data_IF_060671647038
#
_entry.id   IF_060671647038
#
_cell.length_a   1.000
_cell.length_b   1.000
_cell.length_c   1.000
_cell.angle_alpha   90.00
_cell.angle_beta   90.00
_cell.angle_gamma   90.00
#
_symmetry.space_group_name_H-M   'P 1'
#
loop_
_entity.id
_entity.type
_entity.pdbx_description
1 polymer ?
#
# COMPACT_ATOMS: atom_id res chain seq x y z
N UNK A 1 -21.10 -9.25 0.24
CA UNK A 1 -21.06 -8.10 1.09
C UNK A 1 -22.29 -7.29 1.43
N UNK A 2 -22.40 -6.51 2.32
CA UNK A 2 -24.04 -6.28 2.68
C UNK A 2 -24.44 -4.80 2.50
N UNK A 3 -23.13 -4.08 2.55
CA UNK A 3 -22.91 -2.57 2.28
C UNK A 3 -22.89 -1.89 1.20
N UNK A 4 -22.22 -2.74 0.26
CA UNK A 4 -21.93 -2.76 -1.49
C UNK A 4 -19.88 -2.66 -1.16
N UNK A 5 -19.57 -3.02 -0.28
CA UNK A 5 -18.30 -3.59 0.11
C UNK A 5 -17.46 -4.06 -1.38
N UNK A 6 -18.38 -4.54 -2.33
CA UNK A 6 -17.66 -5.46 -3.21
C UNK A 6 -17.13 -4.31 -4.30
N UNK A 7 -18.14 -3.51 -4.14
CA UNK A 7 -18.00 -2.42 -5.71
C UNK A 7 -17.30 -1.29 -5.12
N UNK A 8 -17.08 -0.72 -3.76
CA UNK A 8 -16.40 0.03 -2.82
C UNK A 8 -14.88 -0.63 -3.39
N UNK A 9 -14.68 -1.96 -2.79
CA UNK A 9 -13.28 -3.20 -2.66
C UNK A 9 -12.89 -2.89 -4.57
N UNK A 10 -13.75 -3.04 -5.32
CA UNK A 10 -13.70 -2.59 -6.71
C UNK A 10 -12.87 -1.05 -7.15
N UNK A 11 -13.80 -0.38 -6.70
CA UNK A 11 -13.39 1.03 -7.15
C UNK A 11 -11.90 1.50 -6.69
N UNK A 12 -11.52 1.08 -5.35
CA UNK A 12 -10.26 1.07 -4.95
C UNK A 12 -9.30 0.17 -5.37
N UNK A 13 -9.59 -1.15 -6.42
CA UNK A 13 -8.49 -1.67 -7.25
C UNK A 13 -8.46 -0.85 -8.64
N UNK A 14 -9.41 -0.28 -9.02
CA UNK A 14 -9.72 0.38 -10.41
C UNK A 14 -8.83 1.44 -10.26
N UNK A 15 -8.62 2.46 -9.32
CA UNK A 15 -8.00 3.65 -8.35
C UNK A 15 -6.65 3.25 -8.56
N UNK A 16 -6.14 2.62 -7.38
CA UNK A 16 -5.18 1.78 -7.67
C UNK A 16 -4.01 1.44 -8.90
N UNK A 17 -5.28 0.33 -9.69
CA UNK A 17 -4.23 0.05 -11.09
C UNK A 17 -4.28 1.13 -11.59
N UNK A 18 -4.98 2.82 -12.09
CA UNK A 18 -4.75 4.38 -12.34
C UNK A 18 -3.85 4.95 -12.58
N UNK A 19 -2.93 4.45 -10.52
CA UNK A 19 -2.14 5.23 -10.61
C UNK A 19 -0.66 4.76 -10.74
N UNK A 20 -0.66 3.23 -11.25
CA UNK A 20 0.23 3.06 -11.80
C UNK A 20 0.15 3.50 -13.58
N UNK A 21 -0.42 3.42 -14.34
CA UNK A 21 -0.47 4.10 -15.47
C UNK A 21 -0.13 5.88 -15.34
N UNK A 22 -0.31 6.31 -14.41
CA UNK A 22 -0.19 7.96 -13.86
C UNK A 22 1.44 8.13 -13.39
N UNK A 23 2.12 7.31 -12.64
CA UNK A 23 3.01 7.57 -12.07
C UNK A 23 4.46 6.90 -12.37
N UNK A 24 3.98 5.43 -13.01
CA UNK A 24 4.97 4.73 -13.22
C UNK A 24 5.12 4.76 -14.63
N UNK A 25 6.26 5.52 -15.26
CA UNK A 25 6.22 5.73 -16.62
C UNK A 25 6.48 4.64 -17.83
N UNK A 26 6.10 3.96 -18.67
CA UNK A 26 5.92 3.37 -18.92
C UNK A 26 7.07 3.14 -19.99
N UNK A 27 8.41 3.54 -19.88
CA UNK A 27 9.99 3.91 -20.44
C UNK A 27 10.52 3.02 -19.41
N UNK A 28 11.11 2.44 -19.97
CA UNK A 28 12.44 1.14 -19.42
C UNK A 28 13.69 1.64 -18.32
N UNK A 29 13.57 2.75 -18.40
CA UNK A 29 14.32 3.50 -17.29
C UNK A 29 13.29 4.24 -15.74
N UNK A 30 12.19 3.61 -16.13
CA UNK A 30 11.25 4.63 -15.23
C UNK A 30 11.57 4.33 -13.89
N UNK A 31 12.16 5.87 -13.02
CA UNK A 31 12.48 6.38 -11.70
C UNK A 31 11.30 5.96 -10.99
N UNK A 32 11.32 5.15 -10.01
CA UNK A 32 10.06 4.77 -8.90
C UNK A 32 10.44 5.65 -7.79
N UNK A 33 9.61 6.62 -7.44
CA UNK A 33 9.94 7.58 -6.22
C UNK A 33 9.91 6.93 -5.40
N UNK A 34 8.79 5.54 -5.36
CA UNK A 34 8.34 5.04 -3.87
C UNK A 34 10.03 4.15 -4.10
N UNK A 35 10.17 3.55 -5.02
CA UNK A 35 11.91 2.68 -5.03
C UNK A 35 12.89 3.18 -3.94
N UNK A 36 13.06 4.81 -4.70
CA UNK A 36 13.95 5.39 -3.77
C UNK A 36 13.33 5.23 -2.42
N UNK A 37 12.48 6.06 -1.97
CA UNK A 37 11.63 5.84 -0.38
C UNK A 37 12.19 4.89 0.07
N UNK A 38 12.03 3.79 -0.45
CA UNK A 38 12.47 1.96 -0.25
C UNK A 38 14.00 1.92 0.40
N UNK A 39 14.76 2.12 -0.18
CA UNK A 39 16.22 2.30 -0.41
C UNK A 39 16.32 2.76 0.27
N UNK A 40 15.82 4.11 1.32
CA UNK A 40 16.32 4.89 2.07
C UNK A 40 15.19 4.77 3.61
N UNK A 41 14.80 3.23 3.24
CA UNK A 41 14.18 3.03 4.53
C UNK A 41 13.09 3.73 5.35
N UNK A 42 11.87 4.51 4.11
CA UNK A 42 11.52 5.68 4.90
C UNK A 42 10.07 5.18 4.80
N UNK A 43 9.54 4.92 3.91
CA UNK A 43 8.52 4.37 3.15
C UNK A 43 6.86 3.80 3.88
N UNK A 44 7.55 3.32 4.90
CA UNK A 44 6.32 3.09 5.95
C UNK A 44 5.88 4.55 6.63
N UNK A 45 6.74 5.21 7.23
CA UNK A 45 6.38 6.72 7.67
C UNK A 45 5.85 7.41 7.29
N UNK A 46 6.29 7.79 5.52
CA UNK A 46 6.02 8.12 4.09
C UNK A 46 4.37 7.51 3.94
N UNK A 47 4.05 6.42 4.10
CA UNK A 47 2.83 5.65 3.39
C UNK A 47 2.01 6.11 4.89
N UNK A 48 2.42 6.03 5.99
CA UNK A 48 1.71 6.50 7.28
C UNK A 48 0.97 7.95 7.41
N UNK A 49 2.04 8.83 6.97
CA UNK A 49 1.76 10.02 6.86
C UNK A 49 0.87 10.56 6.03
N UNK A 50 0.91 9.65 5.19
CA UNK A 50 0.41 10.30 3.75
C UNK A 50 -1.69 9.95 3.82
N UNK A 51 -1.65 8.91 4.19
CA UNK A 51 -2.65 8.27 5.05
C UNK A 51 -3.22 9.10 5.78
N UNK A 52 -2.39 9.67 6.49
CA UNK A 52 -2.85 10.33 7.87
C UNK A 52 -3.60 11.74 6.93
N UNK A 53 -2.46 12.21 6.05
CA UNK A 53 -2.65 13.65 6.01
C UNK A 53 -4.13 13.51 4.94
N UNK A 54 -4.69 12.58 4.21
CA UNK A 54 -5.87 12.43 3.14
C UNK A 54 -6.79 12.49 4.52
N UNK A 55 -7.13 11.31 5.57
CA UNK A 55 -7.94 11.57 6.06
C UNK A 55 -8.31 12.74 6.80
N UNK A 56 -7.14 13.64 7.11
CA UNK A 56 -7.50 14.84 8.11
C UNK A 56 -7.62 15.99 6.93
N UNK A 57 -7.37 15.45 5.35
CA UNK A 57 -8.07 16.60 4.35
C UNK A 57 -9.57 16.78 3.95
N UNK A 58 -10.28 15.02 4.73
CA UNK A 58 -11.47 15.26 3.77
C UNK A 58 -12.34 15.34 4.72
N UNK A 59 -13.36 16.70 4.01
CA UNK A 59 -14.40 17.59 4.79
C UNK A 59 -13.38 18.82 5.09
N UNK A 60 -12.23 19.06 4.81
CA UNK A 60 -11.80 20.15 4.95
C UNK A 60 -11.38 20.76 3.80
N UNK A 61 -10.68 19.94 2.48
CA UNK A 61 -10.37 20.52 1.49
C UNK A 61 -11.00 20.29 0.06
N UNK A 62 -11.55 20.82 -0.42
CA UNK A 62 -12.61 20.65 -1.27
C UNK A 62 -13.69 19.55 -0.44
N UNK A 63 -14.00 20.35 0.17
CA UNK A 63 -15.44 19.47 0.87
C UNK A 63 -15.22 17.98 1.05
N UNK A 64 -16.07 17.04 0.86
CA UNK A 64 -15.91 15.48 1.37
C UNK A 64 -15.84 14.54 0.38
N UNK A 65 -14.42 15.04 -0.85
CA UNK A 65 -14.14 14.98 -1.65
C UNK A 65 -13.94 12.94 -1.74
N UNK A 66 -14.33 12.19 -1.96
CA UNK A 66 -13.97 10.68 -2.31
C UNK A 66 -12.78 10.59 -3.10
N UNK A 67 -11.78 11.27 -3.56
CA UNK A 67 -10.91 10.85 -3.61
C UNK A 67 -9.62 11.14 -2.70
N UNK A 68 -10.05 11.92 -1.43
CA UNK A 68 -9.13 11.85 -0.49
C UNK A 68 -9.28 10.69 0.46
N UNK A 69 -10.52 9.81 0.46
CA UNK A 69 -10.69 8.11 1.18
C UNK A 69 -9.61 7.29 0.27
N UNK A 70 -9.77 7.20 -1.11
CA UNK A 70 -9.49 6.38 -2.24
C UNK A 70 -7.62 6.99 -2.13
N UNK A 71 -7.29 7.95 -1.94
CA UNK A 71 -5.73 8.56 -1.83
C UNK A 71 -5.11 7.46 -0.25
N UNK A 72 -5.98 7.99 0.69
CA UNK A 72 -5.76 7.45 1.81
C UNK A 72 -5.91 6.15 1.95
N UNK A 73 -6.33 5.18 1.38
CA UNK A 73 -6.60 3.63 1.35
C UNK A 73 -5.67 3.27 0.41
N UNK A 74 -5.40 4.12 -0.37
CA UNK A 74 -4.30 3.36 -1.90
C UNK A 74 -2.56 3.49 -0.75
N UNK A 75 -2.25 4.49 0.23
CA UNK A 75 -1.47 4.39 1.40
C UNK A 75 -1.61 3.71 2.25
N UNK A 76 -2.28 3.15 2.70
CA UNK A 76 -2.39 1.95 3.44
C UNK A 76 -1.86 0.78 2.89
N UNK A 77 -2.74 0.41 1.56
CA UNK A 77 -2.45 -0.71 0.75
C UNK A 77 -0.88 -0.98 0.44
N UNK A 78 -0.21 0.34 0.03
CA UNK A 78 1.45 0.99 0.40
C UNK A 78 1.70 0.12 1.49
N UNK A 79 2.02 0.92 2.78
CA UNK A 79 1.54 0.36 4.05
C UNK A 79 1.80 -1.22 4.45
N UNK A 80 0.84 -1.62 4.13
CA UNK A 80 0.74 -3.28 4.44
C UNK A 80 1.71 -3.68 3.37
N UNK A 81 1.82 -3.90 2.20
CA UNK A 81 2.43 -4.33 1.35
C UNK A 81 4.17 -4.06 2.04
N UNK A 82 4.64 -2.93 2.09
CA UNK A 82 5.75 -2.85 3.24
C UNK A 82 6.02 -3.89 4.02
N UNK A 83 5.09 -3.66 4.99
CA UNK A 83 4.99 -4.71 6.39
C UNK A 83 5.49 -5.99 5.84
N UNK A 84 4.57 -6.83 4.87
CA UNK A 84 4.41 -7.88 4.42
C UNK A 84 5.68 -8.20 4.11
N UNK A 85 6.37 -7.29 3.10
CA UNK A 85 7.58 -7.42 2.80
C UNK A 85 9.10 -7.80 3.71
N UNK A 86 8.61 -6.99 4.81
CA UNK A 86 9.89 -7.35 5.82
C UNK A 86 9.56 -8.38 6.75
N UNK A 87 8.20 -8.87 6.87
CA UNK A 87 7.94 -9.99 7.69
C UNK A 87 8.56 -11.49 6.61
N UNK A 88 8.61 -11.32 5.54
CA UNK A 88 9.18 -12.17 4.50
C UNK A 88 10.58 -12.06 4.23
N UNK A 89 10.94 -11.13 4.47
CA UNK A 89 12.55 -10.65 4.46
C UNK A 89 13.01 -11.34 5.86
N UNK A 90 12.61 -11.10 7.05
CA UNK A 90 13.29 -11.49 8.31
C UNK A 90 12.67 -13.16 8.22
N UNK A 91 11.74 -13.66 7.49
CA UNK A 91 11.04 -15.46 7.57
C UNK A 91 12.83 -16.04 6.77
N UNK A 92 12.98 -15.20 5.56
CA UNK A 92 13.94 -16.04 4.68
C UNK A 92 15.40 -15.81 5.61
N UNK A 93 15.64 -14.69 6.28
CA UNK A 93 16.84 -14.65 6.96
C UNK A 93 17.01 -14.92 8.27
N UNK A 94 15.71 -16.53 8.73
CA UNK A 94 16.11 -16.51 10.10
C UNK A 94 16.15 -16.05 11.06
N UNK A 95 15.65 -14.69 11.29
CA UNK A 95 15.63 -13.85 12.10
C UNK A 95 14.51 -14.40 13.10
N UNK A 96 14.54 -13.99 14.75
CA UNK A 96 13.27 -14.30 15.18
C UNK A 96 11.90 -13.39 15.22
N UNK A 97 10.94 -14.06 14.52
CA UNK A 97 9.79 -13.44 13.84
C UNK A 97 8.63 -13.99 15.30
N UNK A 98 9.68 -13.07 16.18
CA UNK A 98 8.72 -12.67 17.30
C UNK A 98 7.41 -11.05 17.08
N UNK A 99 8.07 -10.61 16.73
CA UNK A 99 7.20 -8.94 16.35
C UNK A 99 5.60 -9.31 15.46
N UNK A 100 6.02 -9.91 14.52
CA UNK A 100 5.00 -10.09 13.31
C UNK A 100 3.81 -11.33 13.34
N UNK A 101 3.50 -12.52 14.47
CA UNK A 101 3.01 -12.99 14.79
C UNK A 101 1.95 -12.53 15.38
N UNK A 102 2.12 -11.41 16.23
CA UNK A 102 0.80 -11.00 16.38
C UNK A 102 0.06 -10.06 15.60
N UNK A 103 0.51 -9.48 13.84
CA UNK A 103 -0.06 -8.73 13.27
C UNK A 103 -1.26 -9.31 12.72
N UNK A 104 -0.81 -10.74 12.14
CA UNK A 104 -1.61 -11.36 10.94
C UNK A 104 -1.80 -12.42 11.60
N UNK A 105 -2.78 -12.86 12.64
CA UNK A 105 -3.01 -13.89 13.44
C UNK A 105 -3.51 -14.60 12.44
N UNK A 106 -4.11 -14.27 11.38
CA UNK A 106 -5.54 -14.52 10.52
C UNK A 106 -5.00 -14.74 8.87
N UNK A 107 -4.45 -16.02 8.91
CA UNK A 107 -5.11 -17.05 7.88
C UNK A 107 -4.88 -15.99 6.44
N UNK A 108 -4.01 -15.20 6.01
CA UNK A 108 -3.53 -14.94 4.87
C UNK A 108 -2.27 -15.53 3.78
N UNK A 109 -2.95 -16.54 3.27
CA UNK A 109 -1.46 -17.27 2.40
C UNK A 109 -0.76 -16.56 1.36
N UNK A 110 0.14 -15.83 1.40
CA UNK A 110 1.52 -15.03 0.86
C UNK A 110 2.41 -15.94 -0.21
N UNK A 111 2.11 -17.17 -0.28
CA UNK A 111 2.78 -18.27 -1.19
C UNK A 111 2.52 -18.34 -2.50
N UNK A 112 1.62 -17.11 -3.25
CA UNK A 112 1.36 -17.32 -4.40
C UNK A 112 1.27 -15.45 -5.02
N UNK A 113 2.22 -14.45 -4.21
CA UNK A 113 2.58 -13.26 -4.90
C UNK A 113 3.44 -13.18 -5.58
N UNK A 114 3.58 -12.80 -6.79
CA UNK A 114 4.94 -13.25 -7.90
C UNK A 114 5.21 -11.71 -7.97
N UNK A 115 6.47 -11.35 -6.79
CA UNK A 115 6.94 -9.67 -6.86
C UNK A 115 7.97 -9.21 -8.04
N UNK A 116 7.82 -10.06 -9.44
CA UNK A 116 8.68 -10.07 -10.25
C UNK A 116 7.24 -9.13 -11.68
N UNK A 117 7.20 -8.11 -11.75
CA UNK A 117 6.67 -7.03 -12.16
C UNK A 117 7.58 -5.93 -12.07
N UNK A 118 8.64 -5.21 -13.50
CA UNK A 118 9.39 -4.98 -13.59
C UNK A 118 9.34 -3.32 -13.34
#
# INVERSE_FOLDING_TARGET
MKYGEDRILKEIGDYIESTYSQHYSTTEDGFQVMDMIKQLGIDKDFCQANAIKYLCRYGKKAGYNRKDLLKAIHYIVLLMSSIDQDYIDDMTKGKPVEVSKKVYAGNFDYSGVDHNES
#
